data_IF_711973540482
#
_entry.id   IF_711973540482
#
_cell.length_a   1.000
_cell.length_b   1.000
_cell.length_c   1.000
_cell.angle_alpha   90.00
_cell.angle_beta   90.00
_cell.angle_gamma   90.00
#
_symmetry.space_group_name_H-M   'P 1'
#
loop_
_entity.id
_entity.type
_entity.pdbx_description
1 polymer ?
#
# COMPACT_ATOMS: atom_id res chain seq x y z
N UNK A 1 -49.72 -15.85 44.08
CA UNK A 1 -48.78 -15.07 43.18
C UNK A 1 -47.99 -16.28 42.29
N UNK A 2 -48.00 -16.06 40.86
CA UNK A 2 -47.71 -16.58 40.22
C UNK A 2 -46.33 -15.85 39.45
N UNK A 3 -45.21 -16.39 39.69
CA UNK A 3 -44.17 -15.66 39.38
C UNK A 3 -43.80 -15.96 37.74
N UNK A 4 -44.28 -15.64 36.95
CA UNK A 4 -44.04 -14.80 35.42
C UNK A 4 -42.53 -14.99 35.29
N UNK A 5 -41.33 -15.89 34.93
CA UNK A 5 -40.31 -15.65 34.48
C UNK A 5 -40.26 -15.15 33.27
N UNK A 6 -39.44 -13.84 33.09
CA UNK A 6 -39.16 -13.67 31.91
C UNK A 6 -38.01 -14.64 31.29
N UNK A 7 -37.98 -14.98 30.22
CA UNK A 7 -36.98 -15.54 29.64
C UNK A 7 -36.41 -14.90 28.76
N UNK A 8 -35.41 -14.18 28.53
CA UNK A 8 -34.95 -13.23 28.08
C UNK A 8 -34.59 -14.17 26.36
N UNK A 9 -34.58 -14.02 25.01
CA UNK A 9 -34.47 -14.48 24.03
C UNK A 9 -33.32 -14.62 23.55
N UNK A 10 -32.70 -15.98 23.02
CA UNK A 10 -31.20 -16.38 22.54
C UNK A 10 -30.63 -15.33 21.80
N UNK A 11 -29.08 -14.94 21.73
CA UNK A 11 -28.91 -13.56 21.38
C UNK A 11 -28.42 -14.53 19.84
N UNK A 12 -28.85 -12.81 19.00
CA UNK A 12 -28.72 -13.26 17.53
C UNK A 12 -27.46 -13.76 16.97
N UNK A 13 -27.14 -14.46 16.24
CA UNK A 13 -25.57 -14.89 15.49
C UNK A 13 -25.68 -14.26 15.01
N UNK A 14 -23.99 -13.71 15.13
CA UNK A 14 -23.06 -12.78 14.22
C UNK A 14 -23.22 -13.23 13.50
N UNK A 15 -24.10 -12.09 12.39
CA UNK A 15 -23.79 -12.02 10.58
C UNK A 15 -22.61 -12.58 9.97
N UNK A 16 -22.26 -13.22 8.95
CA UNK A 16 -21.01 -13.37 8.70
C UNK A 16 -20.50 -12.07 7.98
N UNK A 17 -19.27 -11.94 8.90
CA UNK A 17 -18.78 -10.75 7.52
C UNK A 17 -17.33 -11.06 7.13
N UNK A 18 -17.73 -11.40 6.01
CA UNK A 18 -16.38 -11.36 5.08
C UNK A 18 -14.98 -10.77 5.22
N UNK A 19 -13.94 -11.58 5.19
CA UNK A 19 -12.66 -11.68 5.45
C UNK A 19 -11.98 -10.13 4.26
N UNK A 20 -12.89 -10.23 3.20
CA UNK A 20 -12.32 -9.12 2.62
C UNK A 20 -13.17 -7.67 2.21
N UNK A 21 -13.90 -7.71 3.83
CA UNK A 21 -14.62 -6.46 3.69
C UNK A 21 -13.88 -5.22 3.59
N UNK A 22 -12.68 -5.02 4.21
CA UNK A 22 -11.55 -3.96 4.19
C UNK A 22 -11.56 -3.91 2.88
N UNK A 23 -10.70 -4.73 1.91
CA UNK A 23 -10.35 -4.47 0.86
C UNK A 23 -11.18 -3.99 -0.42
N UNK A 24 -12.42 -4.55 0.35
CA UNK A 24 -13.59 -4.09 -0.55
C UNK A 24 -14.59 -2.64 -0.32
N UNK A 25 -14.45 -2.13 0.77
CA UNK A 25 -14.38 -0.53 1.18
C UNK A 25 -13.30 0.31 0.37
N UNK A 26 -12.09 -0.22 0.75
CA UNK A 26 -10.71 0.59 0.20
C UNK A 26 -11.37 0.93 -1.71
N UNK A 27 -10.95 -0.14 -2.14
CA UNK A 27 -11.42 -0.28 -3.57
C UNK A 27 -12.94 0.62 -3.79
N UNK A 28 -13.99 0.73 -3.12
CA UNK A 28 -15.40 1.71 -3.49
C UNK A 28 -14.63 3.10 -2.85
N UNK A 29 -13.89 3.22 -1.72
CA UNK A 29 -13.16 4.56 -1.82
C UNK A 29 -12.32 5.09 -3.47
N UNK A 30 -11.33 4.40 -3.38
CA UNK A 30 -10.66 4.94 -4.83
C UNK A 30 -11.53 4.89 -6.15
N UNK A 31 -12.56 4.26 -6.46
CA UNK A 31 -13.51 4.27 -7.27
C UNK A 31 -14.27 5.49 -7.62
N UNK A 32 -14.54 5.85 -6.01
CA UNK A 32 -15.58 7.39 -5.69
C UNK A 32 -14.57 8.62 -6.11
N UNK A 33 -13.26 8.68 -5.85
CA UNK A 33 -12.33 9.71 -6.14
C UNK A 33 -12.16 9.87 -7.92
N UNK A 34 -12.59 8.84 -8.61
CA UNK A 34 -12.61 9.39 -9.99
C UNK A 34 -13.53 9.84 -10.72
N UNK A 35 -14.51 9.95 -9.72
CA UNK A 35 -15.98 10.88 -10.59
C UNK A 35 -15.62 12.16 -10.49
N UNK A 36 -15.83 12.14 -11.71
CA UNK A 36 -15.81 13.81 -12.45
C UNK A 36 -16.69 14.79 -11.75
N UNK A 37 -16.04 15.81 -11.20
CA UNK A 37 -16.54 16.99 -10.45
C UNK A 37 -17.90 17.83 -11.46
N UNK A 38 -18.46 16.91 -11.73
CA UNK A 38 -19.59 17.74 -12.66
C UNK A 38 -20.91 17.38 -11.53
N UNK A 39 -21.65 18.61 -11.08
CA UNK A 39 -22.88 18.61 -10.56
C UNK A 39 -23.88 17.31 -11.16
N UNK A 40 -24.42 16.60 -10.51
CA UNK A 40 -25.36 15.01 -10.30
C UNK A 40 -26.65 15.90 -11.27
N UNK A 41 -27.33 17.01 -11.26
CA UNK A 41 -27.91 17.91 -12.15
C UNK A 41 -28.10 18.85 -12.61
N UNK A 42 -27.38 18.87 -13.65
CA UNK A 42 -27.16 20.09 -14.55
C UNK A 42 -29.05 20.15 -14.97
N UNK A 43 -29.86 21.59 -14.21
CA UNK A 43 -30.87 21.85 -15.15
C UNK A 43 -30.43 22.09 -16.70
N UNK A 44 -31.32 21.42 -17.32
CA UNK A 44 -31.18 21.44 -18.55
C UNK A 44 -31.85 22.95 -19.43
N UNK A 45 -31.29 23.57 -20.06
CA UNK A 45 -32.31 24.99 -20.52
C UNK A 45 -33.54 24.84 -21.12
N UNK A 46 -34.37 25.36 -21.11
CA UNK A 46 -35.84 25.47 -21.44
C UNK A 46 -36.02 25.80 -22.74
N UNK A 47 -36.75 24.76 -23.57
CA UNK A 47 -36.78 25.11 -25.02
C UNK A 47 -36.98 26.19 -25.32
N UNK A 48 -37.55 27.01 -24.67
CA UNK A 48 -38.04 28.64 -24.94
C UNK A 48 -36.86 29.60 -24.85
N UNK A 49 -36.11 29.06 -23.71
CA UNK A 49 -34.61 29.45 -23.64
C UNK A 49 -33.96 29.38 -24.97
N UNK A 50 -33.79 28.71 -25.49
CA UNK A 50 -33.13 28.29 -26.67
C UNK A 50 -34.02 28.97 -27.79
N UNK A 51 -34.94 29.13 -28.09
CA UNK A 51 -35.28 30.09 -29.37
C UNK A 51 -34.73 31.49 -28.92
N UNK A 52 -34.22 31.78 -30.41
CA UNK A 52 -33.63 33.33 -30.35
C UNK A 52 -34.87 34.28 -30.35
N UNK A 53 -35.56 34.58 -29.42
CA UNK A 53 -36.52 36.24 -29.18
C UNK A 53 -36.65 37.34 -30.28
N UNK A 54 -37.40 37.09 -31.34
CA UNK A 54 -37.59 38.01 -32.23
C UNK A 54 -37.44 39.45 -31.69
N UNK A 55 -36.34 39.86 -31.94
CA UNK A 55 -36.79 41.74 -31.16
C UNK A 55 -37.99 42.17 -31.57
N UNK A 56 -38.75 42.80 -30.67
CA UNK A 56 -40.10 43.43 -31.18
C UNK A 56 -39.28 45.29 -31.65
N UNK A 57 -39.77 45.37 -32.69
CA UNK A 57 -39.56 46.92 -33.71
C UNK A 57 -38.91 46.71 -34.38
N UNK A 58 -39.31 46.53 -35.59
CA UNK A 58 -38.92 47.67 -36.77
C UNK A 58 -38.94 46.85 -38.22
N UNK A 59 -40.26 47.36 -38.75
CA UNK A 59 -40.72 47.10 -40.45
C UNK A 59 -39.37 47.22 -41.19
N UNK A 60 -39.12 46.27 -42.14
CA UNK A 60 -37.85 46.40 -43.00
C UNK A 60 -38.27 47.26 -44.23
N UNK A 61 -37.75 48.84 -44.46
CA UNK A 61 -37.87 49.36 -45.26
C UNK A 61 -36.58 48.82 -46.55
N UNK A 62 -37.47 49.03 -47.60
CA UNK A 62 -36.78 48.55 -48.68
C UNK A 62 -35.45 48.43 -48.73
N UNK A 63 -35.49 47.05 -49.93
CA UNK A 63 -34.14 46.23 -50.55
C UNK A 63 -33.06 47.40 -50.80
N UNK A 64 -32.30 47.36 -50.37
CA UNK A 64 -30.38 47.71 -50.96
C UNK A 64 -30.07 46.43 -51.15
N UNK A 65 -30.01 45.86 -52.33
CA UNK A 65 -29.25 44.77 -52.34
C UNK A 65 -27.46 45.27 -52.47
N UNK A 66 -27.23 44.91 -51.24
CA UNK A 66 -25.42 45.04 -50.94
C UNK A 66 -24.89 43.94 -52.01
N UNK A 67 -23.75 44.37 -53.07
CA UNK A 67 -23.20 43.35 -53.61
C UNK A 67 -22.66 42.85 -52.33
N UNK A 68 -22.47 41.94 -52.76
CA UNK A 68 -21.33 40.84 -52.16
C UNK A 68 -19.99 40.99 -52.21
N UNK A 69 -19.19 41.63 -51.21
CA UNK A 69 -18.09 41.88 -51.13
C UNK A 69 -16.95 40.18 -51.59
N UNK A 70 -16.30 40.15 -52.52
CA UNK A 70 -15.46 39.37 -52.83
C UNK A 70 -14.91 38.93 -51.54
N UNK A 71 -15.26 38.11 -50.95
CA UNK A 71 -14.57 37.85 -49.17
C UNK A 71 -13.83 36.53 -50.15
N UNK A 72 -12.18 36.83 -50.29
CA UNK A 72 -11.35 35.88 -50.99
C UNK A 72 -11.93 34.87 -50.83
N UNK A 73 -12.13 33.92 -51.73
CA UNK A 73 -12.27 32.08 -51.61
C UNK A 73 -11.51 31.69 -50.57
N UNK A 74 -11.14 31.24 -49.50
CA UNK A 74 -10.60 30.64 -48.52
C UNK A 74 -9.84 29.29 -49.21
N UNK A 75 -8.66 29.31 -49.84
CA UNK A 75 -7.98 27.77 -50.25
C UNK A 75 -8.13 27.12 -49.71
N UNK A 76 -9.24 25.99 -50.04
CA UNK A 76 -9.69 24.62 -49.33
C UNK A 76 -8.41 23.92 -49.72
N UNK A 77 -7.46 23.87 -48.63
CA UNK A 77 -6.38 22.83 -49.37
C UNK A 77 -7.09 21.48 -49.42
N UNK A 78 -7.06 20.66 -50.05
CA UNK A 78 -7.87 19.30 -50.38
C UNK A 78 -7.04 18.30 -49.36
N UNK A 79 -7.54 17.19 -48.93
CA UNK A 79 -7.50 16.46 -47.91
C UNK A 79 -6.58 15.70 -48.63
N UNK A 80 -5.37 14.51 -48.59
CA UNK A 80 -4.85 13.54 -49.21
C UNK A 80 -6.11 12.58 -49.30
N UNK A 81 -6.13 12.20 -50.55
CA UNK A 81 -7.27 11.26 -50.60
C UNK A 81 -6.33 10.18 -51.81
N UNK A 82 -7.14 9.18 -51.48
CA UNK A 82 -6.59 7.50 -52.13
C UNK A 82 -7.90 7.82 -53.55
N UNK A 83 -7.44 7.22 -55.03
CA UNK A 83 -8.74 7.15 -55.64
C UNK A 83 -8.19 6.30 -56.68
N UNK A 84 -8.54 4.94 -56.69
CA UNK A 84 -8.21 3.85 -57.96
C UNK A 84 -8.44 3.96 -59.17
N UNK A 85 -9.97 4.45 -59.03
CA UNK A 85 -10.02 5.10 -60.84
C UNK A 85 -10.55 6.31 -61.12
N UNK A 86 -10.85 6.95 -61.94
CA UNK A 86 -10.58 8.50 -62.22
C UNK A 86 -11.87 9.25 -61.59
N UNK A 87 -13.12 8.13 -61.55
CA UNK A 87 -14.29 8.96 -60.96
C UNK A 87 -14.63 7.94 -59.74
N UNK A 88 -13.82 7.48 -59.22
CA UNK A 88 -13.93 6.42 -57.87
C UNK A 88 -14.03 7.00 -56.63
N UNK A 89 -14.66 6.29 -55.89
CA UNK A 89 -14.53 6.82 -54.78
C UNK A 89 -13.10 7.26 -53.90
N UNK A 90 -13.57 8.55 -53.11
CA UNK A 90 -12.56 8.37 -52.48
C UNK A 90 -12.21 8.43 -51.07
N UNK A 91 -11.16 7.77 -50.58
CA UNK A 91 -10.66 7.59 -49.46
C UNK A 91 -9.18 8.28 -49.12
N UNK A 92 -9.99 8.96 -47.65
CA UNK A 92 -8.97 9.51 -46.95
C UNK A 92 -7.86 9.06 -46.64
N UNK A 93 -6.88 9.47 -46.82
CA UNK A 93 -5.12 8.67 -45.87
C UNK A 93 -5.02 8.89 -44.87
N UNK A 94 -5.74 10.03 -44.00
CA UNK A 94 -5.31 9.60 -42.63
C UNK A 94 -5.93 8.38 -41.63
N UNK A 95 -6.77 8.20 -42.36
CA UNK A 95 -7.50 6.90 -41.12
C UNK A 95 -7.52 5.38 -42.04
N UNK A 96 -7.10 5.74 -42.63
CA UNK A 96 -7.17 4.13 -44.02
C UNK A 96 -6.12 3.29 -43.85
N UNK A 97 -5.06 3.56 -42.70
CA UNK A 97 -3.64 2.70 -42.52
C UNK A 97 -2.55 2.52 -43.41
N UNK A 98 -2.90 3.35 -44.75
CA UNK A 98 -1.95 3.21 -45.99
C UNK A 98 -0.72 4.58 -45.87
N UNK A 99 -1.17 5.34 -44.60
CA UNK A 99 0.09 6.04 -43.51
C UNK A 99 0.30 5.84 -42.44
N UNK A 100 1.07 6.14 -42.05
CA UNK A 100 1.81 5.82 -40.69
C UNK A 100 1.23 7.12 -40.00
N UNK A 101 -0.26 7.22 -39.29
CA UNK A 101 -0.10 7.93 -38.81
C UNK A 101 0.19 8.59 -37.08
N UNK A 102 0.28 7.68 -36.60
CA UNK A 102 0.50 7.39 -35.31
C UNK A 102 2.39 7.87 -35.29
N UNK A 103 3.07 7.55 -36.06
CA UNK A 103 4.83 8.03 -36.24
C UNK A 103 4.91 9.56 -36.10
N UNK A 104 4.00 10.51 -36.78
CA UNK A 104 3.98 11.76 -36.82
C UNK A 104 2.70 12.69 -35.70
N UNK A 105 3.02 11.38 -34.72
CA UNK A 105 2.44 12.75 -33.29
C UNK A 105 3.09 12.98 -32.99
N UNK A 106 3.31 14.00 -32.37
CA UNK A 106 4.60 15.00 -31.41
C UNK A 106 4.72 14.32 -30.24
N UNK A 107 4.15 13.25 -29.72
CA UNK A 107 4.42 12.72 -28.76
C UNK A 107 5.01 11.30 -28.60
N UNK A 108 4.82 11.42 -29.66
CA UNK A 108 5.49 9.69 -30.74
C UNK A 108 7.66 9.52 -29.92
N UNK A 109 7.88 8.88 -29.30
CA UNK A 109 8.97 8.39 -28.19
C UNK A 109 8.73 9.23 -26.94
N UNK A 110 8.22 10.26 -26.55
CA UNK A 110 8.09 10.66 -25.30
C UNK A 110 7.15 10.05 -24.33
N UNK A 111 8.01 9.84 -23.27
CA UNK A 111 6.96 9.60 -22.33
C UNK A 111 5.98 10.30 -21.20
N UNK A 112 5.02 9.91 -21.27
CA UNK A 112 3.86 10.51 -20.66
C UNK A 112 4.08 10.95 -19.42
N UNK A 113 3.42 12.35 -18.93
CA UNK A 113 4.10 12.98 -18.21
C UNK A 113 3.45 11.91 -16.79
N UNK A 114 2.20 11.50 -16.72
CA UNK A 114 1.71 10.64 -15.79
C UNK A 114 2.94 9.58 -15.25
N UNK A 115 3.38 8.91 -16.31
CA UNK A 115 4.31 7.99 -15.85
C UNK A 115 5.50 8.40 -15.35
N UNK A 116 6.03 9.83 -15.26
CA UNK A 116 6.96 10.52 -14.61
C UNK A 116 6.23 10.23 -13.22
N UNK A 117 5.37 11.03 -13.22
CA UNK A 117 4.59 11.31 -11.69
C UNK A 117 4.84 9.86 -11.11
N UNK A 118 4.01 8.86 -11.70
CA UNK A 118 4.20 7.62 -10.95
C UNK A 118 5.38 7.07 -10.31
N UNK A 119 6.61 7.00 -11.37
CA UNK A 119 8.02 6.59 -11.10
C UNK A 119 8.69 7.53 -9.78
N UNK A 120 8.20 8.99 -10.09
CA UNK A 120 8.70 9.50 -8.88
C UNK A 120 7.85 9.57 -7.39
N UNK A 121 6.86 8.71 -7.61
CA UNK A 121 5.59 8.72 -6.37
C UNK A 121 6.73 7.74 -6.01
N UNK A 122 6.78 6.56 -7.00
CA UNK A 122 7.35 5.30 -5.80
C UNK A 122 8.72 5.64 -5.52
N UNK A 123 9.62 6.13 -6.26
CA UNK A 123 10.90 6.55 -5.90
C UNK A 123 10.78 7.64 -4.37
N UNK A 124 9.85 8.54 -4.41
CA UNK A 124 9.15 9.09 -2.88
C UNK A 124 9.24 7.85 -1.65
N UNK A 125 8.15 6.51 -2.08
CA UNK A 125 7.81 6.37 -1.10
C UNK A 125 8.79 5.20 -0.75
N UNK A 126 9.70 4.75 -1.75
CA UNK A 126 11.23 4.34 -1.21
C UNK A 126 11.52 4.66 -0.04
N UNK A 127 12.13 6.36 -0.79
CA UNK A 127 12.74 6.93 0.27
C UNK A 127 12.27 7.19 1.57
N UNK A 128 11.45 6.91 1.96
CA UNK A 128 10.40 7.52 2.71
C UNK A 128 10.55 6.05 4.10
N UNK A 129 10.16 5.24 2.98
CA UNK A 129 10.25 3.54 3.86
C UNK A 129 11.47 3.80 4.65
N UNK A 130 13.01 3.95 3.07
CA UNK A 130 14.17 3.72 3.36
C UNK A 130 14.83 4.54 5.03
N UNK A 131 14.07 5.95 4.97
CA UNK A 131 14.46 7.29 5.79
C UNK A 131 13.61 6.56 7.23
N UNK A 132 12.29 6.08 7.44
CA UNK A 132 11.92 5.00 8.32
C UNK A 132 12.78 4.10 9.30
N UNK A 133 12.89 3.14 7.75
CA UNK A 133 13.92 1.82 8.51
C UNK A 133 15.15 2.59 9.47
N UNK A 134 15.96 3.54 8.79
CA UNK A 134 16.88 3.88 9.29
C UNK A 134 16.87 4.97 10.56
N UNK A 135 15.81 5.17 10.88
CA UNK A 135 15.42 5.91 12.23
C UNK A 135 15.13 5.07 13.14
N UNK A 136 14.32 4.13 13.02
CA UNK A 136 14.22 2.83 13.78
C UNK A 136 15.46 2.22 14.26
N UNK A 137 16.32 2.04 13.30
CA UNK A 137 18.02 1.55 13.36
C UNK A 137 18.70 2.19 14.16
N UNK A 138 18.65 3.44 14.17
CA UNK A 138 19.32 4.80 15.17
C UNK A 138 19.18 4.96 16.89
N UNK A 139 17.42 4.50 17.04
CA UNK A 139 16.83 4.47 17.97
C UNK A 139 17.39 2.83 18.31
N UNK A 140 17.94 2.00 17.86
CA UNK A 140 17.92 0.64 18.82
C UNK A 140 19.57 0.26 18.51
N UNK A 141 19.99 0.45 19.10
CA UNK A 141 21.31 -0.01 19.22
C UNK A 141 21.61 -1.46 19.57
N UNK A 142 22.46 -2.11 18.20
CA UNK A 142 23.09 -3.20 18.43
C UNK A 142 23.77 -3.76 19.83
N UNK A 143 23.77 -4.75 20.65
CA UNK A 143 24.65 -5.16 21.48
C UNK A 143 26.37 -5.13 20.91
N UNK A 144 27.33 -4.06 21.82
CA UNK A 144 28.54 -4.35 21.45
C UNK A 144 29.12 -6.01 21.55
N UNK A 145 29.47 -6.55 20.43
CA UNK A 145 30.09 -7.33 20.25
C UNK A 145 31.28 -7.91 21.83
N UNK A 146 31.85 -6.92 22.12
CA UNK A 146 33.15 -7.23 23.51
C UNK A 146 31.96 -7.63 24.31
N UNK A 147 30.88 -6.96 24.89
CA UNK A 147 29.25 -7.11 25.51
C UNK A 147 28.66 -8.70 25.57
N UNK A 148 28.80 -9.07 24.01
CA UNK A 148 28.30 -10.59 23.80
C UNK A 148 29.09 -11.62 24.16
N UNK A 149 30.07 -11.25 23.90
CA UNK A 149 31.64 -12.07 23.92
C UNK A 149 31.36 -12.93 25.84
N UNK A 150 31.20 -11.37 26.51
CA UNK A 150 31.10 -11.36 28.14
C UNK A 150 30.16 -12.15 28.43
N UNK A 151 28.59 -12.18 27.96
CA UNK A 151 27.49 -12.09 28.31
C UNK A 151 27.71 -14.06 28.17
N UNK A 152 27.93 -14.24 26.95
CA UNK A 152 28.08 -15.30 26.46
C UNK A 152 29.61 -16.01 27.54
N UNK A 153 29.97 -15.89 27.98
CA UNK A 153 31.20 -16.69 28.98
C UNK A 153 30.28 -16.30 30.22
N UNK A 154 29.96 -15.93 30.78
CA UNK A 154 29.42 -15.81 32.13
C UNK A 154 28.05 -17.01 31.88
N UNK A 155 27.41 -17.04 30.73
CA UNK A 155 26.59 -17.72 30.82
C UNK A 155 27.08 -19.27 30.94
N UNK A 156 28.35 -19.39 29.69
CA UNK A 156 28.66 -20.59 29.98
C UNK A 156 29.58 -21.29 31.30
N UNK A 157 30.05 -20.10 32.02
CA UNK A 157 29.68 -20.72 33.38
C UNK A 157 29.35 -20.58 34.09
N UNK A 158 27.93 -20.22 34.20
CA UNK A 158 26.74 -20.56 35.36
C UNK A 158 26.18 -21.81 34.67
N UNK A 159 26.21 -22.50 33.35
CA UNK A 159 26.36 -23.97 33.06
C UNK A 159 26.90 -24.91 33.73
N UNK A 160 28.42 -24.61 33.69
CA UNK A 160 29.15 -25.55 34.39
C UNK A 160 29.25 -25.63 35.86
N UNK A 161 28.47 -24.31 36.36
CA UNK A 161 28.22 -24.34 37.99
C UNK A 161 26.93 -25.41 38.31
N UNK A 162 25.61 -25.15 37.32
CA UNK A 162 24.45 -25.92 37.32
C UNK A 162 24.95 -27.36 37.08
N UNK A 163 25.67 -27.57 36.16
CA UNK A 163 25.86 -29.22 35.88
C UNK A 163 26.77 -29.81 36.98
N UNK A 164 28.08 -29.18 37.25
CA UNK A 164 28.65 -29.39 38.65
C UNK A 164 27.62 -29.61 39.62
N UNK A 165 26.76 -28.84 40.34
CA UNK A 165 25.74 -29.30 41.44
C UNK A 165 25.16 -30.37 40.90
N UNK A 166 24.46 -30.66 39.63
CA UNK A 166 24.07 -31.51 39.40
C UNK A 166 24.24 -32.74 39.40
N UNK A 167 26.13 -32.95 38.46
CA UNK A 167 26.81 -34.19 38.72
C UNK A 167 26.93 -34.41 40.26
N UNK A 168 26.61 -33.44 41.31
CA UNK A 168 27.20 -33.89 42.26
C UNK A 168 25.94 -34.59 42.95
N UNK A 169 24.94 -34.55 42.40
CA UNK A 169 24.07 -35.56 42.81
C UNK A 169 23.52 -37.05 43.60
N UNK A 170 23.40 -37.65 44.11
CA UNK A 170 23.20 -38.84 44.41
C UNK A 170 22.99 -39.90 43.16
N UNK A 171 23.52 -40.66 42.57
CA UNK A 171 23.42 -41.82 41.80
C UNK A 171 21.94 -42.54 41.51
N UNK A 172 21.61 -42.76 43.05
CA UNK A 172 20.29 -43.05 43.17
C UNK A 172 19.40 -41.55 43.63
N UNK A 173 18.22 -41.18 42.87
CA UNK A 173 17.13 -40.54 42.79
C UNK A 173 15.84 -41.24 42.71
N UNK A 174 15.08 -41.13 43.84
CA UNK A 174 13.67 -42.11 43.46
C UNK A 174 13.14 -41.09 43.48
N UNK A 175 11.76 -41.27 42.60
CA UNK A 175 10.87 -40.01 42.62
C UNK A 175 9.92 -40.19 44.20
N UNK A 176 10.20 -41.08 45.39
CA UNK A 176 9.33 -40.97 46.64
C UNK A 176 10.54 -40.13 47.48
N UNK A 177 11.69 -39.87 46.99
CA UNK A 177 12.26 -38.70 48.00
C UNK A 177 12.19 -37.49 47.04
N UNK A 178 11.14 -37.07 46.95
CA UNK A 178 10.64 -35.54 46.83
C UNK A 178 11.19 -34.89 46.74
N UNK A 179 12.24 -34.29 47.49
CA UNK A 179 13.04 -32.87 47.73
C UNK A 179 13.83 -32.82 46.61
N UNK A 180 14.70 -34.60 46.52
CA UNK A 180 15.88 -34.63 46.04
C UNK A 180 15.19 -34.43 44.50
N UNK A 181 14.49 -35.42 44.17
CA UNK A 181 13.81 -35.32 42.85
C UNK A 181 13.38 -34.00 41.69
N UNK A 182 12.61 -33.04 42.95
CA UNK A 182 12.45 -31.82 42.06
C UNK A 182 13.39 -30.81 42.27
N UNK A 183 14.35 -30.90 43.00
CA UNK A 183 15.87 -30.55 42.87
C UNK A 183 16.75 -31.09 41.52
N UNK A 184 16.74 -32.03 41.21
CA UNK A 184 17.05 -32.34 40.24
C UNK A 184 16.31 -32.06 38.82
N UNK A 185 14.91 -32.14 38.79
CA UNK A 185 14.18 -31.00 37.82
C UNK A 185 14.40 -30.00 37.57
N UNK A 186 14.59 -29.14 38.88
CA UNK A 186 14.58 -27.68 38.74
C UNK A 186 16.04 -27.46 37.87
N UNK A 187 17.21 -28.32 38.16
CA UNK A 187 18.54 -28.17 37.63
C UNK A 187 18.73 -28.39 36.03
N UNK A 188 17.82 -29.53 35.85
CA UNK A 188 17.54 -29.86 34.43
C UNK A 188 16.96 -28.78 33.50
N UNK A 189 15.72 -28.15 34.10
CA UNK A 189 15.33 -27.27 33.71
C UNK A 189 15.98 -25.76 33.64
N UNK A 190 16.52 -25.22 34.82
CA UNK A 190 17.65 -24.00 34.24
C UNK A 190 18.83 -24.54 33.49
N UNK A 191 19.19 -25.94 33.61
CA UNK A 191 20.22 -26.38 32.61
C UNK A 191 19.64 -25.70 31.06
N UNK A 192 18.64 -26.47 30.57
CA UNK A 192 18.33 -26.18 29.61
C UNK A 192 17.90 -24.97 29.03
N UNK A 193 17.24 -23.81 30.25
CA UNK A 193 17.21 -22.65 30.15
C UNK A 193 18.22 -21.79 29.46
N UNK A 194 19.22 -22.02 30.01
CA UNK A 194 20.62 -21.65 29.82
C UNK A 194 21.59 -22.15 28.82
N UNK A 195 21.16 -23.10 27.66
CA UNK A 195 21.41 -23.85 26.58
C UNK A 195 20.77 -23.18 25.75
N UNK A 196 19.24 -22.54 25.89
CA UNK A 196 18.98 -22.26 25.08
C UNK A 196 19.06 -20.87 24.57
N UNK A 197 19.36 -19.89 25.81
CA UNK A 197 20.15 -18.49 25.84
C UNK A 197 21.55 -18.70 24.98
N UNK A 198 22.36 -19.67 25.06
CA UNK A 198 23.80 -19.99 24.58
C UNK A 198 23.43 -19.81 23.37
N UNK A 199 22.34 -20.57 23.25
CA UNK A 199 22.04 -20.69 20.90
C UNK A 199 21.33 -19.97 20.44
N UNK A 200 20.49 -18.60 21.21
CA UNK A 200 20.34 -17.86 21.06
C UNK A 200 21.47 -16.48 20.37
N UNK A 201 22.28 -16.63 21.37
CA UNK A 201 23.41 -15.67 21.27
C UNK A 201 24.52 -16.18 20.51
N UNK A 202 24.60 -17.82 20.45
CA UNK A 202 25.68 -18.12 19.09
C UNK A 202 25.22 -17.70 17.54
N UNK A 203 23.85 -18.07 17.41
CA UNK A 203 23.12 -18.14 16.18
C UNK A 203 22.56 -16.37 15.01
N UNK A 204 22.63 -15.51 16.35
CA UNK A 204 22.33 -14.33 15.65
C UNK A 204 23.34 -13.37 16.37
N UNK A 205 23.85 -12.95 14.90
CA UNK A 205 24.81 -11.91 14.79
C UNK A 205 24.99 -10.15 15.74
N UNK A 206 23.34 -10.33 15.39
CA UNK A 206 23.30 -9.23 15.96
C UNK A 206 22.05 -9.24 16.91
N UNK A 207 22.04 -8.28 18.15
CA UNK A 207 21.06 -8.57 19.20
C UNK A 207 20.88 -7.11 19.54
N UNK A 208 19.09 -7.35 19.51
CA UNK A 208 19.02 -5.36 19.81
C UNK A 208 18.56 -5.78 21.46
N UNK A 209 18.99 -5.28 22.42
CA UNK A 209 18.48 -4.65 23.39
C UNK A 209 17.77 -2.80 23.65
N UNK A 210 16.82 -3.24 24.60
CA UNK A 210 16.31 -2.19 25.00
C UNK A 210 17.17 -1.60 25.80
N UNK A 211 17.20 -0.18 26.41
CA UNK A 211 18.33 0.39 27.47
C UNK A 211 18.10 -0.75 28.84
N UNK A 212 17.07 -0.87 28.93
CA UNK A 212 16.63 -1.30 30.78
C UNK A 212 17.04 -2.90 30.55
N UNK A 213 16.96 -3.44 29.95
CA UNK A 213 17.65 -4.91 29.62
C UNK A 213 18.95 -4.74 29.68
N UNK A 214 19.83 -3.78 28.53
CA UNK A 214 21.05 -3.82 28.92
C UNK A 214 21.64 -3.47 30.19
N UNK A 215 21.33 -2.88 30.66
CA UNK A 215 21.67 -1.93 32.36
C UNK A 215 21.39 -3.49 33.50
N UNK A 216 20.50 -4.14 33.06
CA UNK A 216 20.34 -5.53 33.70
C UNK A 216 20.98 -6.90 33.34
N UNK A 217 21.47 -7.11 31.92
CA UNK A 217 22.75 -7.75 31.65
C UNK A 217 24.10 -7.04 32.08
N UNK A 218 24.28 -5.78 32.52
CA UNK A 218 25.67 -5.33 33.24
C UNK A 218 25.47 -5.81 34.37
N UNK A 219 24.25 -6.04 35.22
CA UNK A 219 24.64 -6.53 36.98
C UNK A 219 23.85 -7.19 37.33
N UNK A 220 24.18 -8.75 36.54
CA UNK A 220 23.02 -9.90 37.33
C UNK A 220 24.31 -11.00 36.22
N UNK A 221 25.76 -10.58 35.42
CA UNK A 221 26.00 -11.72 34.74
C UNK A 221 27.78 -10.78 35.31
#
# INVERSE_FOLDING_TARGET
CLDTQFTLPPPKPKMYISKYREAIVLENKYKNEHRTMVPRTVKAPSHREMCPQRPEGEKPEHTFRKKPEHTGMKKVMAQPACVDTRKGDKQLLEKSGLVPFYLQKNDYGIVPGYLRRRKAEKEKAKQDNDAWLTKQQETVKPLAEQEKQNILQGLKRRFNELNFEYQSLPFTISPSQHKKYNYKMFLEEAMSQVEKDIALFEEHKYIYTSDAFHCFLKNNL
#
